data_IF_261126313534
#
_entry.id   IF_261126313534
#
_cell.length_a   1.000
_cell.length_b   1.000
_cell.length_c   1.000
_cell.angle_alpha   90.00
_cell.angle_beta   90.00
_cell.angle_gamma   90.00
#
_symmetry.space_group_name_H-M   'P 1'
#
loop_
_entity.id
_entity.type
_entity.pdbx_description
1 polymer ?
#
# COMPACT_ATOMS: atom_id res chain seq x y z
N UNK A 1 -14.31 3.03 7.42
CA UNK A 1 -13.10 1.62 6.78
C UNK A 1 -13.49 2.54 5.26
N UNK A 2 -12.05 2.72 4.70
CA UNK A 2 -12.17 3.52 3.31
C UNK A 2 -11.54 1.83 2.60
N UNK A 3 -11.95 1.67 1.41
CA UNK A 3 -12.43 0.47 0.69
C UNK A 3 -11.35 1.70 -0.44
N UNK A 4 -9.69 0.93 -0.56
CA UNK A 4 -8.59 1.59 -1.00
C UNK A 4 -7.92 0.22 -2.32
N UNK A 5 -7.90 0.88 -3.68
CA UNK A 5 -6.97 0.08 -4.48
C UNK A 5 -5.85 0.73 -4.66
N UNK A 6 -4.89 -0.09 -4.92
CA UNK A 6 -3.67 0.49 -5.12
C UNK A 6 -3.37 0.80 -7.09
N UNK A 7 -3.75 1.83 -7.49
CA UNK A 7 -3.25 1.87 -8.85
C UNK A 7 -1.97 2.24 -9.30
N UNK A 8 -1.21 2.59 -8.11
CA UNK A 8 0.37 2.78 -8.51
C UNK A 8 1.47 2.28 -7.34
N UNK A 9 2.53 1.94 -7.61
CA UNK A 9 3.69 1.54 -6.73
C UNK A 9 4.95 2.48 -6.83
N UNK A 10 5.41 3.46 -5.72
CA UNK A 10 6.60 4.29 -5.78
C UNK A 10 7.74 3.43 -5.54
N UNK A 11 7.36 3.30 -4.21
CA UNK A 11 8.31 2.13 -3.24
C UNK A 11 7.84 1.63 -2.00
N UNK A 12 8.13 0.56 -1.20
CA UNK A 12 8.04 0.21 -0.13
C UNK A 12 8.85 0.46 0.43
N UNK A 13 8.58 0.64 2.63
CA UNK A 13 10.24 0.81 2.91
C UNK A 13 9.49 0.34 4.26
N UNK A 14 10.40 -0.06 5.14
CA UNK A 14 10.18 -0.41 6.31
C UNK A 14 9.76 0.57 7.08
N UNK A 15 8.12 0.59 7.93
CA UNK A 15 7.57 1.86 9.07
C UNK A 15 8.40 2.08 9.56
N UNK A 16 9.10 3.60 9.76
CA UNK A 16 9.90 4.33 10.58
C UNK A 16 8.76 5.39 11.13
N UNK A 17 7.38 5.91 10.62
CA UNK A 17 7.01 7.05 10.86
C UNK A 17 6.25 6.90 12.47
N UNK A 18 6.63 7.89 13.11
CA UNK A 18 6.38 8.26 14.33
C UNK A 18 5.15 9.22 14.69
N UNK A 19 3.87 8.38 15.76
CA UNK A 19 3.16 9.82 15.92
C UNK A 19 1.98 9.36 15.18
N UNK A 20 1.48 8.12 14.48
CA UNK A 20 0.46 7.45 14.10
C UNK A 20 -0.08 6.42 14.55
N UNK A 21 -1.39 6.48 14.75
CA UNK A 21 -2.20 5.41 16.23
C UNK A 21 -2.62 4.03 15.37
N UNK A 22 -1.83 2.97 15.86
CA UNK A 22 -1.97 1.66 15.01
C UNK A 22 -2.94 0.65 15.51
N UNK A 23 -4.04 0.25 14.94
CA UNK A 23 -4.34 -0.98 15.48
C UNK A 23 -3.67 -2.42 15.57
N UNK A 24 -2.68 -2.49 15.20
CA UNK A 24 -1.79 -3.47 14.88
C UNK A 24 -1.25 -3.71 16.52
N UNK A 25 -1.03 -4.93 16.31
CA UNK A 25 0.36 -5.24 17.86
C UNK A 25 1.89 -4.56 17.22
N UNK A 26 2.67 -3.86 18.16
CA UNK A 26 3.69 -4.18 17.50
C UNK A 26 4.49 -5.12 17.19
N UNK A 27 4.46 -6.03 17.61
CA UNK A 27 5.11 -7.28 16.89
C UNK A 27 5.23 -7.75 15.96
N UNK A 28 4.57 -6.90 14.93
CA UNK A 28 4.05 -7.37 13.03
C UNK A 28 5.01 -5.65 12.65
N UNK A 29 6.52 -5.80 12.15
CA UNK A 29 7.19 -5.28 11.31
C UNK A 29 5.81 -4.93 10.37
N UNK A 30 5.82 -3.09 10.24
CA UNK A 30 5.03 -2.54 9.21
C UNK A 30 5.87 -1.80 7.71
N UNK A 31 5.23 -2.01 6.73
CA UNK A 31 5.47 -1.76 5.85
C UNK A 31 4.97 -0.60 5.04
N UNK A 32 5.60 0.53 4.72
CA UNK A 32 4.84 1.56 4.26
C UNK A 32 4.99 1.62 2.86
N UNK A 33 4.32 1.55 2.24
CA UNK A 33 4.02 1.09 0.54
C UNK A 33 3.50 3.18 0.09
N UNK A 34 4.34 3.50 -0.54
CA UNK A 34 3.96 4.79 -1.16
C UNK A 34 3.93 4.75 -2.45
N UNK A 35 2.79 5.32 -2.85
CA UNK A 35 2.14 4.98 -4.22
C UNK A 35 0.83 5.95 -4.50
N UNK A 36 0.72 5.54 -5.51
CA UNK A 36 -1.31 5.98 -5.99
C UNK A 36 -2.33 5.41 -5.67
N UNK A 37 -3.03 6.08 -4.68
CA UNK A 37 -4.30 4.77 -3.90
C UNK A 37 -5.61 5.84 -4.34
N UNK A 38 -6.66 4.67 -4.46
CA UNK A 38 -8.26 5.27 -5.57
C UNK A 38 -9.35 5.03 -4.03
N UNK A 39 -9.37 5.68 -3.41
CA UNK A 39 -10.72 5.45 -2.78
C UNK A 39 -11.68 5.68 -3.41
N UNK A 40 -12.47 4.11 -3.29
CA UNK A 40 -13.95 3.05 -4.18
C UNK A 40 -14.90 4.30 -3.80
N UNK A 41 -14.98 4.89 -2.58
CA UNK A 41 -16.40 5.16 -2.06
C UNK A 41 -16.25 6.61 -2.90
N UNK A 42 -14.84 7.64 -2.74
CA UNK A 42 -15.13 8.99 -3.80
C UNK A 42 -14.65 8.72 -5.17
N UNK A 43 -14.46 7.62 -5.70
CA UNK A 43 -13.79 7.63 -7.16
C UNK A 43 -12.65 8.39 -6.86
N UNK A 44 -11.97 9.12 -6.27
CA UNK A 44 -10.50 9.78 -5.83
C UNK A 44 -9.26 9.22 -5.90
N UNK A 45 -8.38 9.55 -6.72
CA UNK A 45 -7.30 8.65 -7.24
C UNK A 45 -6.00 10.16 -6.45
N UNK A 46 -5.30 9.57 -5.73
CA UNK A 46 -4.32 10.63 -4.79
C UNK A 46 -3.10 9.75 -4.56
N UNK A 47 -1.67 10.98 -4.59
CA UNK A 47 -0.67 10.16 -3.77
C UNK A 47 -0.87 9.52 -2.29
N UNK A 48 -0.67 8.46 -1.96
CA UNK A 48 -0.92 8.09 -0.48
C UNK A 48 0.21 7.14 0.09
N UNK A 49 -0.28 7.13 1.53
CA UNK A 49 0.99 5.65 2.15
C UNK A 49 -0.21 5.01 2.81
N UNK A 50 0.17 3.61 2.32
CA UNK A 50 -0.85 2.35 2.68
C UNK A 50 -0.02 1.87 3.47
N UNK A 51 0.01 1.50 5.30
CA UNK A 51 0.79 0.43 6.01
C UNK A 51 0.11 -0.96 6.10
N UNK A 52 0.83 -1.24 5.78
CA UNK A 52 0.47 -3.09 5.95
C UNK A 52 1.61 -3.96 6.22
N UNK A 53 1.42 -5.14 6.48
CA UNK A 53 2.29 -6.24 6.97
C UNK A 53 2.54 -6.77 5.74
N UNK A 54 4.03 -7.38 6.06
CA UNK A 54 4.00 -8.10 4.69
C UNK A 54 3.43 -9.46 4.47
N UNK A 55 2.56 -9.83 5.32
CA UNK A 55 1.45 -10.84 4.13
C UNK A 55 0.78 -10.52 4.29
N UNK A 56 0.62 -9.01 4.38
CA UNK A 56 -0.84 -8.34 3.21
C UNK A 56 -0.38 -7.55 1.44
N UNK A 57 0.86 -7.40 2.07
CA UNK A 57 1.92 -6.62 0.37
C UNK A 57 1.26 -8.08 -0.01
N UNK A 58 1.95 -8.87 0.30
CA UNK A 58 2.19 -10.65 -0.66
C UNK A 58 0.83 -10.96 -0.85
N UNK A 59 -0.41 -10.85 -0.40
CA UNK A 59 -1.25 -10.90 -0.96
C UNK A 59 -1.85 -10.00 -1.77
N UNK A 60 -1.19 -9.11 -2.12
CA UNK A 60 -1.34 -7.61 -3.01
C UNK A 60 -0.97 -8.16 -4.60
N UNK A 61 0.63 -8.73 -4.03
CA UNK A 61 1.17 -8.89 -5.07
C UNK A 61 1.46 -10.30 -5.76
N UNK A 62 0.75 -11.41 -4.78
CA UNK A 62 0.94 -12.70 -5.46
C UNK A 62 0.26 -12.69 -6.23
N UNK A 63 0.81 -14.14 -7.26
CA UNK A 63 0.46 -13.89 -8.71
C UNK A 63 0.20 -12.90 -9.85
N UNK A 64 0.48 -11.67 -9.50
CA UNK A 64 0.82 -10.44 -10.55
C UNK A 64 2.13 -9.87 -11.09
N UNK A 65 2.97 -10.92 -11.24
CA UNK A 65 4.24 -10.77 -11.77
C UNK A 65 4.72 -9.78 -11.40
N UNK A 66 4.46 -8.84 -10.26
CA UNK A 66 4.93 -7.50 -9.72
C UNK A 66 6.78 -7.98 -9.26
N UNK A 67 7.49 -7.22 -9.86
CA UNK A 67 8.99 -7.78 -9.47
C UNK A 67 9.77 -6.53 -8.50
N UNK A 68 9.81 -6.95 -8.08
CA UNK A 68 10.98 -5.86 -7.03
C UNK A 68 12.33 -5.77 -6.75
N UNK A 69 12.81 -4.91 -6.51
CA UNK A 69 13.99 -4.60 -6.41
C UNK A 69 14.80 -3.42 -4.92
N UNK A 70 15.14 -4.22 -3.93
CA UNK A 70 16.17 -3.49 -3.03
C UNK A 70 17.01 -2.68 -3.15
N UNK A 71 16.74 -1.08 -2.44
CA UNK A 71 18.12 -0.69 -2.93
C UNK A 71 17.74 0.66 -1.71
N UNK A 72 18.73 0.81 -1.14
CA UNK A 72 19.01 1.43 0.13
C UNK A 72 17.80 1.30 0.93
N UNK A 73 17.48 0.28 1.39
CA UNK A 73 16.14 0.00 1.97
C UNK A 73 14.93 0.49 1.56
N UNK A 74 14.60 0.29 0.52
CA UNK A 74 13.68 0.50 -0.23
C UNK A 74 13.18 -0.39 -1.02
N UNK A 75 12.17 -0.96 -1.27
CA UNK A 75 11.98 -1.86 -2.35
C UNK A 75 11.52 -0.87 -3.36
N UNK A 76 11.51 -0.90 -4.58
CA UNK A 76 11.38 -0.22 -6.27
C UNK A 76 10.96 -1.66 -6.90
N UNK A 77 9.65 -0.80 -8.09
CA UNK A 77 9.54 -1.55 -8.81
C UNK A 77 10.81 -1.95 -9.70
N UNK A 78 11.36 -2.81 -10.10
CA UNK A 78 12.54 -3.50 -10.88
C UNK A 78 12.04 -2.78 -12.53
N UNK A 79 10.77 -2.96 -13.17
CA UNK A 79 9.95 -2.59 -14.17
C UNK A 79 8.92 -1.48 -14.30
N UNK A 80 8.83 -0.67 -14.58
CA UNK A 80 7.32 -0.46 -14.83
C UNK A 80 6.31 -1.44 -14.95
N UNK A 81 5.24 -1.29 -14.11
CA UNK A 81 4.10 -1.52 -13.93
C UNK A 81 3.44 -1.86 -15.57
N UNK A 82 3.13 -2.89 -15.97
CA UNK A 82 2.42 -3.00 -17.19
C UNK A 82 0.63 -3.17 -16.97
N UNK A 83 0.27 -2.55 -18.26
CA UNK A 83 -1.66 -2.00 -17.83
C UNK A 83 -1.87 -3.11 -17.19
N UNK A 84 -1.40 -4.56 -17.31
CA UNK A 84 -2.32 -5.72 -17.32
C UNK A 84 -2.02 -5.94 -15.75
N UNK A 85 -0.44 -5.24 -15.37
CA UNK A 85 -0.08 -6.01 -13.86
C UNK A 85 -1.06 -4.80 -13.23
N UNK A 86 -1.36 -3.45 -13.19
CA UNK A 86 -2.21 -2.49 -13.08
C UNK A 86 -3.56 -2.35 -12.96
N UNK A 87 -4.30 -3.40 -13.70
CA UNK A 87 -5.08 -4.34 -13.39
C UNK A 87 -5.84 -5.42 -12.22
N UNK A 88 -4.63 -6.24 -12.56
CA UNK A 88 -4.26 -6.96 -11.46
C UNK A 88 -4.43 -6.41 -9.94
N UNK A 89 -3.26 -5.61 -9.84
CA UNK A 89 -3.21 -5.31 -8.40
C UNK A 89 -4.20 -3.98 -7.68
N UNK A 90 -5.05 -3.39 -9.44
CA UNK A 90 -5.99 -2.73 -8.77
C UNK A 90 -7.64 -3.17 -8.40
N UNK A 91 -7.37 -4.26 -9.00
CA UNK A 91 -8.26 -5.76 -8.46
C UNK A 91 -9.13 -6.05 -6.96
N UNK A 92 -7.47 -5.50 -6.22
CA UNK A 92 -7.23 -6.27 -4.86
C UNK A 92 -7.79 -4.75 -3.98
N UNK A 93 -9.30 -5.53 -2.98
CA UNK A 93 -9.90 -4.88 -2.36
C UNK A 93 -8.71 -4.39 -1.35
N UNK A 94 -8.65 -3.60 -0.48
CA UNK A 94 -8.26 -3.14 0.47
C UNK A 94 -9.02 -2.53 1.81
N UNK A 95 -9.13 -3.53 2.56
CA UNK A 95 -10.26 -2.77 3.70
C UNK A 95 -8.89 -1.66 4.43
N UNK A 96 -9.16 -0.56 4.60
CA UNK A 96 -8.27 0.49 4.89
C UNK A 96 -9.03 1.16 5.94
N UNK A 97 -7.90 1.87 7.11
CA UNK A 97 -8.34 2.99 8.23
C UNK A 97 -7.57 4.08 7.75
N UNK A 98 -8.14 5.25 7.99
CA UNK A 98 -7.33 6.71 7.53
C UNK A 98 -6.52 7.06 8.90
N UNK A 99 -5.85 7.47 9.18
CA UNK A 99 -4.67 7.38 10.12
C UNK A 99 -4.44 8.82 10.49
N UNK A 100 -4.65 9.72 9.67
CA UNK A 100 -4.32 10.97 9.06
C UNK A 100 -3.22 11.17 8.37
N UNK A 101 -2.53 12.57 8.21
CA UNK A 101 -1.49 12.61 6.90
C UNK A 101 -0.19 12.73 7.16
N UNK A 102 0.83 12.76 6.56
CA UNK A 102 1.93 12.71 6.65
C UNK A 102 2.59 13.80 5.85
N UNK A 103 2.64 15.08 5.92
CA UNK A 103 2.44 16.11 4.89
C UNK A 103 1.30 16.07 4.14
N UNK A 104 1.87 16.13 2.17
CA UNK A 104 0.51 16.02 2.09
C UNK A 104 0.02 14.66 1.48
N UNK A 105 0.62 13.53 1.93
CA UNK A 105 0.29 12.77 1.54
C UNK A 105 -1.30 11.42 2.91
N UNK A 106 -1.85 11.10 2.56
CA UNK A 106 -3.05 10.73 3.00
C UNK A 106 -2.31 9.08 3.81
N UNK A 107 -2.41 8.93 4.76
CA UNK A 107 -2.24 7.69 5.52
C UNK A 107 -3.38 6.59 5.72
N UNK A 108 -3.03 5.31 5.87
CA UNK A 108 -4.31 4.79 5.69
C UNK A 108 -3.64 3.28 6.32
N UNK A 109 -4.31 2.57 7.04
CA UNK A 109 -4.02 1.10 7.70
C UNK A 109 -4.45 0.41 7.13
N UNK A 110 -4.01 -0.73 6.70
CA UNK A 110 -4.32 -1.78 6.19
C UNK A 110 -4.86 -2.83 6.86
N UNK A 111 -6.64 -3.17 7.00
CA UNK A 111 -7.10 -3.79 8.00
C UNK A 111 -7.59 -5.04 7.56
N UNK A 112 -7.69 -5.26 6.34
CA UNK A 112 -7.92 -6.47 5.23
C UNK A 112 -7.72 -6.39 4.12
N UNK A 113 -7.21 -7.54 3.87
CA UNK A 113 -7.03 -7.35 1.89
C UNK A 113 -8.18 -8.12 1.61
N UNK A 114 -8.83 -8.47 0.67
CA UNK A 114 -9.59 -9.04 -0.08
C UNK A 114 -9.28 -9.41 -1.46
N UNK A 115 -9.53 -10.07 -2.52
CA UNK A 115 -9.04 -10.90 -4.05
C UNK A 115 -10.30 -11.27 -4.87
#
# INVERSE_FOLDING_TARGET
MAEIHITGIQYIELNAEEGLDFKYKPEVPKLKLVGTLLDAASEDEEEGILFLTQKQLNQILINKDVDLKVQDDRWFLNKPLTKEQLKKVGLVDVDAEFMGNAGEFKCYEAVKISD
#
